data_IF_776990004097
#
_entry.id   IF_776990004097
#
_cell.length_a   1.000
_cell.length_b   1.000
_cell.length_c   1.000
_cell.angle_alpha   90.00
_cell.angle_beta   90.00
_cell.angle_gamma   90.00
#
_symmetry.space_group_name_H-M   'P 1'
#
loop_
_entity.id
_entity.type
_entity.pdbx_description
1 polymer ?
#
# COMPACT_ATOMS: atom_id res chain seq x y z
N UNK A 1 -58.78 -61.36 -11.38
CA UNK A 1 -57.84 -60.72 -12.87
C UNK A 1 -57.45 -59.21 -12.29
N UNK A 2 -58.21 -57.91 -12.02
CA UNK A 2 -58.31 -56.87 -11.96
C UNK A 2 -57.14 -56.24 -11.33
N UNK A 3 -56.35 -56.90 -10.20
CA UNK A 3 -55.24 -56.88 -8.98
C UNK A 3 -53.88 -57.02 -9.95
N UNK A 4 -53.84 -58.22 -10.38
CA UNK A 4 -52.89 -58.74 -11.73
C UNK A 4 -52.33 -57.17 -12.21
N UNK A 5 -53.62 -57.22 -13.35
CA UNK A 5 -52.92 -55.86 -14.35
C UNK A 5 -52.62 -54.52 -13.85
N UNK A 6 -53.37 -54.31 -12.57
CA UNK A 6 -52.87 -53.41 -11.80
C UNK A 6 -51.57 -52.69 -11.70
N UNK A 7 -51.02 -53.87 -10.81
CA UNK A 7 -49.40 -54.67 -10.32
C UNK A 7 -48.40 -54.48 -11.61
N UNK A 8 -49.18 -54.93 -12.89
CA UNK A 8 -47.97 -54.51 -14.04
C UNK A 8 -47.70 -53.68 -14.33
N UNK A 9 -49.06 -53.12 -14.93
CA UNK A 9 -48.87 -51.47 -14.73
C UNK A 9 -48.30 -50.50 -13.66
N UNK A 10 -48.03 -50.63 -12.61
CA UNK A 10 -47.29 -50.06 -12.05
C UNK A 10 -45.57 -50.51 -12.11
N UNK A 11 -45.65 -52.00 -12.00
CA UNK A 11 -44.03 -52.41 -12.62
C UNK A 11 -43.37 -51.76 -13.57
N UNK A 12 -44.16 -51.83 -15.05
CA UNK A 12 -44.20 -50.50 -15.94
C UNK A 12 -43.70 -49.25 -16.06
N UNK A 13 -44.48 -49.05 -15.25
CA UNK A 13 -44.64 -47.12 -14.64
C UNK A 13 -42.84 -47.24 -14.07
N UNK A 14 -42.64 -47.89 -13.01
CA UNK A 14 -41.28 -47.82 -12.43
C UNK A 14 -40.29 -48.08 -13.96
N UNK A 15 -40.52 -49.13 -14.47
CA UNK A 15 -39.26 -49.45 -15.07
C UNK A 15 -38.89 -48.13 -16.18
N UNK A 16 -40.05 -48.10 -16.82
CA UNK A 16 -39.77 -46.63 -17.40
C UNK A 16 -39.33 -45.00 -16.84
N UNK A 17 -39.85 -44.84 -15.84
CA UNK A 17 -39.12 -43.60 -15.01
C UNK A 17 -37.65 -44.42 -14.28
N UNK A 18 -37.51 -45.67 -13.69
CA UNK A 18 -35.67 -46.10 -14.10
C UNK A 18 -35.35 -45.66 -14.87
N UNK A 19 -35.92 -46.13 -16.12
CA UNK A 19 -35.36 -45.85 -17.47
C UNK A 19 -34.91 -44.25 -17.74
N UNK A 20 -35.78 -43.68 -17.38
CA UNK A 20 -35.80 -42.27 -18.07
C UNK A 20 -34.36 -41.59 -16.86
N UNK A 21 -34.34 -42.25 -15.26
CA UNK A 21 -33.41 -41.38 -14.48
C UNK A 21 -32.07 -42.05 -15.17
N UNK A 22 -31.73 -43.39 -15.29
CA UNK A 22 -30.92 -43.90 -16.03
C UNK A 22 -30.47 -43.04 -16.94
N UNK A 23 -31.27 -42.94 -17.99
CA UNK A 23 -30.47 -42.06 -19.27
C UNK A 23 -30.07 -40.83 -19.02
N UNK A 24 -30.72 -40.03 -18.18
CA UNK A 24 -30.47 -38.83 -17.30
C UNK A 24 -28.80 -38.91 -16.52
N UNK A 25 -28.81 -39.80 -15.79
CA UNK A 25 -27.29 -40.01 -15.17
C UNK A 25 -26.23 -40.37 -15.94
N UNK A 26 -26.56 -41.32 -16.97
CA UNK A 26 -25.62 -41.46 -17.84
C UNK A 26 -25.43 -40.94 -19.56
N UNK A 27 -25.72 -39.52 -19.31
CA UNK A 27 -25.48 -38.71 -20.14
C UNK A 27 -24.60 -38.26 -20.36
N UNK A 28 -23.65 -38.42 -20.81
CA UNK A 28 -21.99 -38.01 -20.94
C UNK A 28 -22.07 -36.39 -20.46
N UNK A 29 -21.01 -35.56 -19.77
CA UNK A 29 -20.61 -34.35 -19.58
C UNK A 29 -20.27 -34.06 -20.90
N UNK A 30 -21.48 -32.90 -21.65
CA UNK A 30 -21.09 -32.78 -22.81
C UNK A 30 -19.70 -31.96 -23.06
N UNK A 31 -18.94 -32.62 -24.39
CA UNK A 31 -17.88 -32.17 -24.67
C UNK A 31 -17.62 -30.58 -25.01
N UNK A 32 -18.73 -30.23 -25.12
CA UNK A 32 -19.01 -29.30 -25.28
C UNK A 32 -19.00 -27.88 -23.98
N UNK A 33 -19.18 -28.44 -23.11
CA UNK A 33 -19.44 -27.73 -21.56
C UNK A 33 -17.97 -27.78 -20.87
N UNK A 34 -17.42 -28.98 -20.72
CA UNK A 34 -16.12 -29.01 -20.52
C UNK A 34 -15.23 -28.19 -21.60
N UNK A 35 -14.98 -27.89 -22.44
CA UNK A 35 -14.42 -26.86 -24.00
C UNK A 35 -14.78 -25.74 -23.16
N UNK A 36 -16.10 -25.41 -22.40
CA UNK A 36 -16.76 -24.12 -22.46
C UNK A 36 -16.10 -23.27 -20.98
N UNK A 37 -16.09 -24.31 -20.00
CA UNK A 37 -15.27 -24.11 -18.76
C UNK A 37 -14.35 -23.83 -18.97
N UNK A 38 -13.30 -24.71 -19.65
CA UNK A 38 -11.98 -24.21 -19.89
C UNK A 38 -11.59 -23.04 -20.40
N UNK A 39 -12.69 -22.95 -21.53
CA UNK A 39 -12.01 -21.70 -22.55
C UNK A 39 -12.49 -20.53 -21.29
N UNK A 40 -13.51 -20.44 -20.01
CA UNK A 40 -13.47 -19.29 -19.29
C UNK A 40 -12.72 -19.26 -18.59
N UNK A 41 -12.24 -20.33 -17.82
CA UNK A 41 -11.14 -20.23 -17.13
C UNK A 41 -9.45 -19.65 -17.73
N UNK A 42 -9.73 -20.14 -18.83
CA UNK A 42 -8.27 -19.39 -19.73
C UNK A 42 -8.80 -17.75 -20.22
N UNK A 43 -9.68 -17.83 -20.18
CA UNK A 43 -10.22 -16.11 -20.61
C UNK A 43 -9.89 -15.37 -19.40
N UNK A 44 -10.75 -15.78 -18.03
CA UNK A 44 -9.99 -15.31 -16.81
C UNK A 44 -8.47 -14.91 -16.00
N UNK A 45 -7.87 -15.94 -16.41
CA UNK A 45 -6.27 -16.09 -16.11
C UNK A 45 -5.76 -15.02 -17.16
N UNK A 46 -6.01 -14.92 -18.44
CA UNK A 46 -5.37 -14.13 -19.53
C UNK A 46 -6.07 -13.07 -19.92
N UNK A 47 -7.02 -12.66 -19.58
CA UNK A 47 -7.49 -10.93 -19.42
C UNK A 47 -7.15 -9.98 -18.80
N UNK A 48 -7.26 -11.09 -16.81
CA UNK A 48 -7.79 -9.68 -15.60
C UNK A 48 -6.15 -8.22 -16.00
N UNK A 49 -4.80 -9.58 -15.79
CA UNK A 49 -3.57 -8.43 -15.99
C UNK A 49 -3.28 -7.51 -16.93
N UNK A 50 -3.59 -8.41 -18.32
CA UNK A 50 -3.15 -7.49 -19.25
C UNK A 50 -4.32 -6.16 -19.42
N UNK A 51 -5.87 -6.86 -18.89
CA UNK A 51 -6.66 -5.46 -18.96
C UNK A 51 -6.05 -4.32 -17.88
N UNK A 52 -5.87 -5.11 -16.68
CA UNK A 52 -5.48 -4.55 -15.48
C UNK A 52 -4.09 -3.44 -15.80
N UNK A 53 -3.35 -3.90 -16.90
CA UNK A 53 -2.15 -2.87 -16.86
C UNK A 53 -2.42 -1.77 -17.86
N UNK A 54 -3.52 -2.30 -18.87
CA UNK A 54 -3.75 -1.17 -19.51
C UNK A 54 -4.68 -0.68 -18.91
N UNK A 55 -5.66 -0.60 -18.37
CA UNK A 55 -6.49 0.44 -16.97
C UNK A 55 -5.62 0.74 -16.34
N UNK A 56 -4.37 0.62 -15.37
CA UNK A 56 -3.64 1.12 -15.08
C UNK A 56 -3.04 2.37 -16.22
N UNK A 57 -2.10 2.34 -17.22
CA UNK A 57 -1.75 3.14 -17.61
C UNK A 57 -2.88 3.87 -18.03
N UNK A 58 -3.65 3.74 -18.71
CA UNK A 58 -4.82 4.80 -19.00
C UNK A 58 -5.68 5.73 -17.75
N UNK A 59 -5.30 5.11 -16.88
CA UNK A 59 -5.74 6.10 -15.50
C UNK A 59 -4.60 6.58 -15.32
N UNK A 60 -3.42 6.22 -14.78
CA UNK A 60 -2.24 7.13 -15.27
C UNK A 60 -1.99 8.55 -16.50
N UNK A 61 -2.58 8.32 -17.14
CA UNK A 61 -2.32 9.22 -18.47
C UNK A 61 -3.24 10.18 -18.00
N UNK A 62 -4.49 9.58 -17.81
CA UNK A 62 -5.69 10.65 -17.12
C UNK A 62 -5.35 11.28 -15.90
N UNK A 63 -5.37 11.16 -15.39
CA UNK A 63 -4.38 11.69 -13.84
C UNK A 63 -3.46 12.85 -14.53
N UNK A 64 -2.31 12.14 -15.44
CA UNK A 64 -1.37 13.36 -15.61
C UNK A 64 -1.97 14.36 -16.57
N UNK A 65 -2.81 13.88 -17.56
CA UNK A 65 -3.50 14.79 -18.08
C UNK A 65 -4.47 15.87 -17.68
N UNK A 66 -5.44 15.66 -16.45
CA UNK A 66 -5.86 16.42 -15.95
C UNK A 66 -5.19 17.09 -14.71
N UNK A 67 -3.82 16.52 -14.35
CA UNK A 67 -2.99 17.62 -13.15
C UNK A 67 -1.96 18.20 -14.39
N UNK A 68 -1.51 18.33 -15.73
CA UNK A 68 -1.50 19.52 -16.39
C UNK A 68 -2.54 20.38 -16.99
N UNK A 69 -3.56 20.24 -17.03
CA UNK A 69 -4.52 21.04 -17.09
C UNK A 69 -5.12 21.78 -15.78
N UNK A 70 -4.39 21.51 -14.68
CA UNK A 70 -5.07 22.24 -13.11
C UNK A 70 -6.05 21.70 -12.62
N UNK A 71 -6.52 20.52 -13.13
CA UNK A 71 -8.07 19.85 -12.78
C UNK A 71 -7.97 19.15 -11.18
N UNK A 72 -7.19 18.73 -11.19
CA UNK A 72 -6.59 18.01 -10.06
C UNK A 72 -5.11 18.69 -9.57
N UNK A 73 -4.86 18.07 -7.99
CA UNK A 73 -3.77 18.06 -7.16
C UNK A 73 -2.82 17.28 -7.28
N UNK A 74 -1.36 17.36 -6.59
CA UNK A 74 -0.63 16.49 -6.39
C UNK A 74 -1.15 15.33 -6.24
N UNK A 75 -2.02 15.88 -5.14
CA UNK A 75 -2.14 14.54 -3.77
C UNK A 75 -3.49 14.06 -4.41
N UNK A 76 -3.60 14.13 -5.65
CA UNK A 76 -4.88 13.07 -6.64
C UNK A 76 -4.07 11.82 -6.76
N UNK A 77 -2.45 11.52 -7.18
CA UNK A 77 -1.92 10.53 -7.76
C UNK A 77 -1.99 9.98 -5.97
N UNK A 78 -1.95 10.09 -4.67
CA UNK A 78 -2.31 9.21 -3.84
C UNK A 78 -3.45 8.43 -3.72
N UNK A 79 -3.63 7.31 -4.80
CA UNK A 79 -5.36 6.87 -5.11
C UNK A 79 -5.45 5.71 -3.45
N UNK A 80 -4.60 4.48 -4.05
CA UNK A 80 -4.60 3.71 -2.43
C UNK A 80 -3.71 3.22 -1.30
N UNK A 81 -3.08 4.16 -0.30
CA UNK A 81 -2.23 4.33 0.14
C UNK A 81 -2.44 4.67 2.25
N UNK A 82 -1.73 4.39 2.63
CA UNK A 82 -1.16 4.51 3.79
C UNK A 82 -0.33 5.11 4.45
N UNK A 83 0.05 6.77 5.04
CA UNK A 83 1.33 7.30 5.15
C UNK A 83 1.60 7.36 6.27
N UNK A 84 2.60 6.86 7.05
CA UNK A 84 3.46 6.81 8.03
C UNK A 84 4.37 7.88 8.91
N UNK A 85 4.28 8.28 9.77
CA UNK A 85 5.08 9.22 10.04
C UNK A 85 5.25 9.99 11.87
N UNK A 86 5.87 11.25 11.12
CA UNK A 86 6.02 11.53 13.14
C UNK A 86 5.03 13.19 12.62
N UNK A 87 5.25 13.80 13.55
CA UNK A 87 4.62 15.08 13.82
C UNK A 87 4.76 15.97 11.79
N UNK A 88 5.75 15.79 11.46
CA UNK A 88 5.73 16.34 9.82
C UNK A 88 4.73 15.76 8.87
N UNK A 89 4.68 14.03 9.45
CA UNK A 89 4.02 13.46 8.49
C UNK A 89 2.24 14.05 8.81
N UNK A 90 2.05 14.54 10.32
CA UNK A 90 0.63 15.00 10.24
C UNK A 90 0.24 16.19 9.78
N UNK A 91 1.29 17.18 8.95
CA UNK A 91 0.61 17.92 8.17
C UNK A 91 0.03 18.21 6.65
N UNK A 92 0.41 17.03 6.32
CA UNK A 92 -0.38 16.15 5.17
C UNK A 92 -1.93 15.73 5.34
N UNK A 93 -2.29 16.01 6.46
CA UNK A 93 -3.82 15.36 7.45
C UNK A 93 -3.81 17.31 7.68
N UNK A 94 -3.39 17.89 8.37
CA UNK A 94 -4.05 18.71 8.74
C UNK A 94 -4.09 19.72 8.06
N UNK A 95 -3.86 19.73 7.06
CA UNK A 95 -4.37 20.97 5.58
C UNK A 95 -5.24 20.21 5.03
N UNK A 96 -5.44 19.05 5.33
CA UNK A 96 -6.64 18.84 4.47
C UNK A 96 -6.23 18.20 2.96
N UNK A 97 -4.85 18.14 2.81
CA UNK A 97 -4.77 18.08 1.45
C UNK A 97 -4.41 15.88 1.18
N UNK A 98 -4.48 15.39 2.56
CA UNK A 98 -4.79 13.79 2.49
C UNK A 98 -5.97 13.36 3.71
N UNK A 99 -6.45 12.40 3.51
CA UNK A 99 -7.64 11.86 4.41
C UNK A 99 -6.64 11.36 5.25
N UNK A 100 -7.47 12.39 6.92
CA UNK A 100 -6.83 11.54 7.92
C UNK A 100 -6.83 10.02 8.03
N UNK A 101 -7.99 9.50 7.65
CA UNK A 101 -7.94 8.00 8.26
C UNK A 101 -6.84 7.60 7.44
N UNK A 102 -6.14 7.75 6.42
CA UNK A 102 -5.22 7.57 6.04
C UNK A 102 -3.52 7.69 6.32
N UNK A 103 -3.26 8.70 7.32
CA UNK A 103 -2.41 9.26 7.65
C UNK A 103 -2.09 8.80 8.74
N UNK A 104 -1.26 7.54 9.40
CA UNK A 104 -0.47 6.71 11.17
C UNK A 104 0.53 7.77 11.02
N UNK A 105 0.00 8.99 11.68
CA UNK A 105 1.36 9.78 12.02
C UNK A 105 0.66 10.96 13.54
N UNK A 106 1.59 11.04 14.01
CA UNK A 106 1.71 11.88 15.24
C UNK A 106 2.89 12.39 15.90
N UNK A 107 2.66 13.72 16.77
CA UNK A 107 3.28 13.67 17.51
C UNK A 107 4.73 13.02 19.01
N UNK A 108 6.00 13.32 17.99
CA UNK A 108 7.17 12.42 18.82
C UNK A 108 7.25 10.93 18.51
N UNK A 109 6.24 10.83 17.24
CA UNK A 109 6.15 9.17 16.94
C UNK A 109 7.70 8.82 16.41
N UNK A 110 8.03 7.47 16.54
CA UNK A 110 9.20 7.15 15.96
C UNK A 110 9.00 5.55 15.18
N UNK A 111 9.79 5.16 14.66
CA UNK A 111 9.34 3.76 13.69
C UNK A 111 9.14 2.79 14.60
N UNK A 112 9.28 2.86 16.15
CA UNK A 112 8.93 2.15 17.10
C UNK A 112 7.14 2.11 17.34
N UNK A 113 6.67 3.18 17.04
CA UNK A 113 5.43 3.30 16.42
C UNK A 113 4.51 2.88 15.37
N UNK A 114 4.87 2.46 14.01
CA UNK A 114 4.72 2.31 13.71
C UNK A 114 3.19 0.78 13.55
N UNK A 115 3.68 -0.55 14.53
CA UNK A 115 2.96 -1.26 14.53
C UNK A 115 1.69 -1.00 15.38
N UNK A 116 1.59 0.32 15.92
CA UNK A 116 0.48 0.52 16.90
C UNK A 116 -0.98 0.50 15.91
N UNK A 117 -0.42 1.06 14.44
CA UNK A 117 -1.46 1.52 13.43
C UNK A 117 -1.95 -0.28 12.95
N UNK A 118 -2.09 -1.19 13.34
CA UNK A 118 -2.55 -2.35 12.96
C UNK A 118 -3.26 -2.49 12.73
N UNK A 119 -4.48 -2.32 13.47
CA UNK A 119 -5.98 -2.32 13.72
C UNK A 119 -6.28 -1.51 12.37
N UNK A 120 -5.68 -0.35 11.88
CA UNK A 120 -6.35 0.49 10.78
C UNK A 120 -5.73 0.10 9.72
N UNK A 121 -4.43 -0.20 9.58
CA UNK A 121 -4.32 -0.97 8.02
C UNK A 121 -5.12 -2.40 8.00
N UNK A 122 -5.64 -3.16 8.95
CA UNK A 122 -6.36 -4.53 8.77
C UNK A 122 -7.24 -3.45 7.58
N UNK A 123 -7.86 -2.11 8.14
CA UNK A 123 -9.24 -1.84 7.45
C UNK A 123 -9.01 -1.08 6.06
N UNK A 124 -7.88 -1.08 5.93
CA UNK A 124 -7.90 -0.03 4.81
C UNK A 124 -7.25 -0.79 3.65
N UNK A 125 -6.41 -2.16 4.39
CA UNK A 125 -5.92 -2.71 3.29
C UNK A 125 -5.32 -1.83 1.72
N UNK A 126 -4.11 -1.30 2.09
CA UNK A 126 -4.01 -0.23 1.15
C UNK A 126 -2.58 -0.81 0.52
N UNK A 127 -2.57 -0.68 -0.95
CA UNK A 127 -1.39 -1.43 -2.17
C UNK A 127 -0.29 -0.24 -1.99
N UNK A 128 -0.74 0.79 -1.19
CA UNK A 128 0.69 1.60 -1.54
C UNK A 128 1.02 2.17 -0.04
N UNK A 129 2.41 2.13 0.92
CA UNK A 129 2.70 2.68 1.61
C UNK A 129 3.66 3.15 1.73
N UNK A 130 3.82 4.65 2.43
CA UNK A 130 4.90 5.51 2.28
C UNK A 130 5.26 5.34 3.97
N UNK A 131 6.10 5.68 4.46
CA UNK A 131 7.15 6.14 5.69
C UNK A 131 8.39 7.11 5.66
N UNK A 132 7.77 8.44 6.33
CA UNK A 132 8.92 9.03 6.50
C UNK A 132 8.80 9.56 8.41
N UNK A 133 9.77 8.61 9.04
CA UNK A 133 10.46 9.04 10.18
C UNK A 133 11.80 9.27 10.44
N UNK A 134 12.47 9.74 11.65
CA UNK A 134 13.85 9.40 11.84
C UNK A 134 14.38 10.65 12.67
N UNK A 135 13.80 11.71 12.37
CA UNK A 135 14.06 13.13 13.59
C UNK A 135 13.87 11.90 15.24
N UNK A 136 12.90 12.13 15.63
CA UNK A 136 12.70 11.73 16.83
C UNK A 136 13.49 10.37 17.03
N UNK A 137 13.71 9.96 16.35
CA UNK A 137 14.68 8.33 15.92
C UNK A 137 16.25 8.29 16.75
N UNK A 138 16.60 9.45 15.94
CA UNK A 138 17.91 10.05 16.07
C UNK A 138 18.73 10.23 17.68
N UNK A 139 17.71 11.09 18.85
CA UNK A 139 17.51 11.13 19.82
C UNK A 139 17.22 9.62 20.58
N UNK A 140 17.25 8.66 20.17
CA UNK A 140 17.11 7.13 20.83
C UNK A 140 18.67 6.19 20.30
N UNK A 141 18.64 5.28 21.47
CA UNK A 141 19.20 4.07 21.22
C UNK A 141 18.86 3.40 20.77
N UNK A 142 18.29 3.24 19.23
CA UNK A 142 17.42 2.38 18.53
C UNK A 142 18.56 1.16 18.17
N UNK A 143 20.06 1.69 17.68
CA UNK A 143 20.95 0.96 17.01
C UNK A 143 21.23 0.39 17.83
N UNK A 144 21.63 0.32 18.99
CA UNK A 144 22.40 -0.21 20.53
C UNK A 144 21.15 -1.42 20.85
N UNK A 145 20.12 -0.83 21.35
CA UNK A 145 19.02 -1.58 21.80
C UNK A 145 18.33 -2.67 20.64
N UNK A 146 18.52 -2.68 19.50
CA UNK A 146 17.84 -3.45 18.07
C UNK A 146 18.79 -4.01 17.31
N UNK A 147 20.40 -3.92 17.67
CA UNK A 147 21.19 -4.34 16.89
C UNK A 147 21.10 -3.82 15.19
N UNK A 148 21.03 -2.29 14.84
CA UNK A 148 20.48 -1.59 13.71
C UNK A 148 19.26 -0.94 13.98
N UNK A 149 19.58 0.26 13.37
CA UNK A 149 17.95 0.65 13.16
C UNK A 149 17.60 0.59 12.16
N UNK A 150 18.11 0.16 10.61
CA UNK A 150 18.24 -0.55 9.41
C UNK A 150 16.92 -1.52 9.85
N UNK A 151 17.83 -2.27 11.06
CA UNK A 151 17.06 -3.65 10.99
C UNK A 151 15.71 -4.14 11.50
N UNK A 152 15.49 -2.68 12.43
CA UNK A 152 14.64 -2.98 13.18
C UNK A 152 13.32 -2.14 12.72
N UNK A 153 13.96 -1.15 11.99
CA UNK A 153 12.48 -0.44 11.20
C UNK A 153 12.34 -1.27 9.88
N UNK A 154 12.81 -2.33 9.27
CA UNK A 154 12.35 -3.18 8.76
C UNK A 154 11.25 -4.11 9.08
N UNK A 155 12.21 -4.47 10.17
CA UNK A 155 10.30 -5.58 11.07
C UNK A 155 9.78 -4.78 11.52
N UNK A 156 9.65 -4.03 11.35
CA UNK A 156 8.33 -2.98 12.19
C UNK A 156 7.06 -3.00 10.20
N UNK A 157 8.06 -2.41 9.65
CA UNK A 157 7.35 -1.89 8.23
C UNK A 157 6.99 -3.84 7.88
N UNK A 158 7.64 -4.90 8.08
CA UNK A 158 7.27 -6.15 7.49
C UNK A 158 6.36 -6.42 8.70
N UNK A 159 6.27 -6.63 9.73
CA UNK A 159 5.02 -6.49 10.54
C UNK A 159 3.44 -5.89 10.11
N UNK A 160 3.75 -4.71 9.75
CA UNK A 160 2.42 -4.19 8.81
C UNK A 160 2.07 -5.02 7.31
N UNK A 161 3.20 -5.09 6.71
CA UNK A 161 2.95 -5.67 5.50
C UNK A 161 2.29 -7.12 5.64
N UNK A 162 2.28 -7.45 6.72
CA UNK A 162 0.88 -8.97 7.08
C UNK A 162 -0.46 -8.55 6.52
N UNK A 163 -0.92 -7.51 6.97
CA UNK A 163 -1.91 -7.03 6.87
C UNK A 163 -2.57 -6.03 5.25
N UNK A 164 -1.31 -6.13 4.64
CA UNK A 164 -1.74 -5.51 3.50
C UNK A 164 -1.94 -6.77 2.14
N UNK A 165 -2.46 -6.49 1.00
CA UNK A 165 -2.46 -6.95 -0.22
C UNK A 165 -1.80 -7.69 -0.53
N UNK A 166 -0.97 -8.78 -1.16
CA UNK A 166 -0.04 -9.13 -1.59
C UNK A 166 1.01 -8.49 -3.02
N UNK A 167 1.54 -7.80 -3.31
CA UNK A 167 2.13 -7.05 -3.77
C UNK A 167 2.33 -5.41 -3.49
N UNK A 168 2.28 -5.08 -2.29
CA UNK A 168 1.92 -3.62 -1.78
C UNK A 168 3.40 -3.21 -2.15
N UNK A 169 3.51 -1.98 -2.68
CA UNK A 169 4.52 -1.35 -2.56
C UNK A 169 4.79 -0.70 -1.16
N UNK A 170 6.36 -0.84 -1.00
CA UNK A 170 7.01 0.22 0.53
C UNK A 170 7.29 1.36 -0.64
N UNK A 171 7.45 2.62 -0.30
CA UNK A 171 8.42 3.75 0.08
C UNK A 171 8.74 4.39 1.00
N UNK A 172 9.58 4.72 1.28
CA UNK A 172 10.61 5.07 2.54
C UNK A 172 11.30 6.38 2.48
N UNK A 173 10.56 7.81 3.25
CA UNK A 173 11.60 8.65 2.75
C UNK A 173 13.24 8.66 3.43
N UNK A 174 13.80 9.96 3.19
CA UNK A 174 15.22 10.35 3.70
C UNK A 174 14.61 10.61 4.65
N UNK A 175 15.41 11.45 5.87
CA UNK A 175 15.25 12.18 6.75
C UNK A 175 15.54 13.15 6.29
N UNK A 176 14.36 14.08 6.37
CA UNK A 176 14.88 15.68 5.94
C UNK A 176 15.06 16.25 7.45
N UNK A 177 16.65 16.91 7.31
CA UNK A 177 17.02 17.57 8.26
C UNK A 177 16.41 18.96 9.03
N UNK A 178 16.77 19.07 10.44
CA UNK A 178 15.81 20.08 11.25
C UNK A 178 17.50 20.78 10.91
N UNK A 179 16.71 22.38 10.85
CA UNK A 179 17.62 23.61 10.74
C UNK A 179 18.80 23.45 11.58
N UNK A 180 20.20 24.36 11.33
CA UNK A 180 21.21 24.23 12.03
C UNK A 180 21.08 24.69 13.63
N UNK A 181 19.79 25.81 13.54
CA UNK A 181 20.02 26.31 15.15
C UNK A 181 18.64 25.60 15.79
N UNK A 182 18.04 24.73 15.13
CA UNK A 182 17.49 23.73 15.73
C UNK A 182 17.95 22.41 16.60
N UNK A 183 19.27 21.93 15.57
CA UNK A 183 19.73 21.14 15.67
C UNK A 183 21.32 21.71 16.54
N UNK A 184 21.58 22.57 17.01
CA UNK A 184 22.13 23.03 18.04
C UNK A 184 21.59 22.99 19.41
N UNK A 185 20.53 22.79 19.32
CA UNK A 185 19.17 22.82 20.51
C UNK A 185 19.14 21.38 20.80
N UNK A 186 19.56 20.15 19.94
CA UNK A 186 19.35 18.93 20.10
C UNK A 186 20.16 18.42 19.08
N UNK A 187 21.28 18.26 19.91
CA UNK A 187 22.53 17.73 18.83
C UNK A 187 22.59 16.16 18.10
N UNK A 188 21.48 15.72 18.55
CA UNK A 188 21.32 14.37 17.96
C UNK A 188 20.66 14.32 16.89
N UNK A 189 19.89 15.47 16.36
CA UNK A 189 19.49 15.89 14.87
C UNK A 189 20.73 15.88 13.97
N UNK A 190 21.81 15.97 14.12
CA UNK A 190 23.22 16.04 13.49
C UNK A 190 23.43 15.05 12.76
N UNK A 191 23.13 13.67 12.82
CA UNK A 191 23.08 12.54 12.53
C UNK A 191 22.15 11.71 11.49
N UNK A 192 21.39 12.98 10.67
CA UNK A 192 21.22 12.69 9.49
C UNK A 192 21.60 11.75 8.23
N UNK A 193 22.67 12.07 8.07
CA UNK A 193 23.23 11.31 6.75
C UNK A 193 24.06 9.91 7.53
N UNK A 194 24.54 9.76 8.66
CA UNK A 194 24.17 8.00 9.07
C UNK A 194 23.34 7.26 9.02
N UNK A 195 22.11 8.27 9.25
CA UNK A 195 20.51 7.17 9.60
C UNK A 195 19.78 6.87 8.21
N UNK A 196 20.21 8.40 7.22
CA UNK A 196 20.00 8.24 5.95
C UNK A 196 20.54 6.87 4.90
N UNK A 197 21.73 6.98 5.62
CA UNK A 197 22.37 5.85 4.59
C UNK A 197 22.16 4.42 5.08
N UNK A 198 21.34 4.34 6.78
CA UNK A 198 21.05 2.90 7.16
C UNK A 198 19.43 2.69 6.28
N UNK A 199 19.07 4.04 6.31
CA UNK A 199 17.56 3.81 5.64
C UNK A 199 17.58 3.19 3.95
N UNK A 200 18.65 4.27 3.47
CA UNK A 200 19.05 3.73 1.59
C UNK A 200 19.42 2.37 1.66
N UNK A 201 20.36 1.84 2.77
CA UNK A 201 20.82 0.46 2.87
C UNK A 201 19.62 -0.33 2.73
N UNK A 202 18.27 -0.70 4.06
CA UNK A 202 17.43 -0.87 4.22
C UNK A 202 16.42 -1.29 3.03
N UNK A 203 16.35 0.52 2.11
CA UNK A 203 15.76 0.43 1.34
C UNK A 203 15.75 -1.00 0.25
N UNK A 204 17.29 -0.89 -0.17
CA UNK A 204 17.41 -1.71 -1.52
C UNK A 204 17.62 -3.17 -1.16
N UNK A 205 18.12 -3.60 0.43
CA UNK A 205 18.12 -5.23 0.55
C UNK A 205 16.70 -5.53 0.35
N UNK A 206 15.58 -4.96 0.93
CA UNK A 206 14.16 -5.24 0.87
C UNK A 206 13.24 -5.05 -0.42
N UNK A 207 14.37 -4.30 -1.37
CA UNK A 207 13.76 -4.04 -2.81
C UNK A 207 12.42 -2.84 -2.49
N UNK A 208 12.72 -1.77 -1.63
CA UNK A 208 11.39 -1.00 -1.49
C UNK A 208 12.19 0.33 -2.06
N UNK A 209 11.16 1.31 -2.49
CA UNK A 209 11.83 2.70 -3.28
C UNK A 209 12.11 3.30 -2.30
N UNK A 210 13.59 4.17 -2.18
CA UNK A 210 14.22 5.03 -1.25
C UNK A 210 13.66 6.72 -2.18
N UNK A 211 13.22 7.57 -0.97
CA UNK A 211 12.71 8.85 -1.60
C UNK A 211 13.96 9.96 -1.06
N UNK A 212 14.85 9.91 -1.66
CA UNK A 212 15.80 11.23 -1.58
C UNK A 212 15.43 12.19 -1.34
N UNK A 213 15.19 13.12 -0.22
CA UNK A 213 14.86 14.41 -0.12
C UNK A 213 15.71 15.53 0.11
N UNK A 214 16.95 15.31 0.12
CA UNK A 214 18.66 16.26 -0.41
C UNK A 214 18.45 17.09 -1.33
N UNK A 215 17.51 17.22 -2.36
CA UNK A 215 17.31 18.45 -3.39
C UNK A 215 16.43 19.24 -2.29
N UNK A 216 15.42 18.89 -2.02
CA UNK A 216 14.43 19.42 -1.08
C UNK A 216 14.04 20.64 -0.32
N UNK A 217 15.53 19.74 0.60
CA UNK A 217 15.78 20.61 1.76
C UNK A 217 17.07 21.19 2.05
N UNK A 218 17.71 21.37 1.21
CA UNK A 218 19.43 21.65 1.14
C UNK A 218 19.97 21.61 2.07
N UNK A 219 19.90 20.43 2.77
CA UNK A 219 20.78 20.09 4.14
C UNK A 219 20.23 21.04 5.07
N UNK A 220 19.04 21.26 5.39
CA UNK A 220 18.42 21.98 6.23
C UNK A 220 18.49 23.50 6.03
N UNK A 221 18.58 24.09 5.11
CA UNK A 221 18.80 25.65 4.92
C UNK A 221 17.76 26.69 3.73
N UNK A 222 17.34 25.42 3.23
CA UNK A 222 15.87 25.95 2.09
C UNK A 222 14.81 26.67 2.99
N UNK A 223 14.09 27.58 2.55
CA UNK A 223 12.92 28.62 3.29
C UNK A 223 11.24 27.46 3.11
N UNK A 224 11.62 26.46 3.95
CA UNK A 224 10.54 25.75 4.23
C UNK A 224 10.60 25.77 5.57
N UNK A 225 10.71 25.52 6.51
CA UNK A 225 10.67 25.39 8.11
C UNK A 225 9.63 26.74 8.41
N UNK A 226 9.32 25.86 9.33
CA UNK A 226 8.06 27.03 10.76
C UNK A 226 9.54 27.51 11.13
N UNK A 227 8.88 28.12 12.10
CA UNK A 227 9.71 28.95 13.55
C UNK A 227 10.92 28.00 14.14
N UNK A 228 10.32 26.89 14.21
CA UNK A 228 10.98 25.78 15.47
C UNK A 228 12.20 25.11 14.95
N UNK A 229 12.33 25.63 13.33
CA UNK A 229 12.74 25.25 12.66
C UNK A 229 12.87 23.30 12.36
N UNK A 230 11.69 23.20 12.69
CA UNK A 230 11.73 21.16 12.68
C UNK A 230 10.60 21.08 11.96
N UNK A 231 9.07 21.35 11.62
CA UNK A 231 8.08 21.19 10.87
C UNK A 231 8.27 22.19 9.94
N UNK A 232 7.44 22.30 8.87
CA UNK A 232 6.97 22.73 7.53
C UNK A 232 6.41 23.87 7.28
N UNK A 233 6.61 24.86 6.52
CA UNK A 233 5.38 25.56 6.15
C UNK A 233 4.75 25.02 4.96
N UNK A 234 3.35 25.15 4.83
CA UNK A 234 2.24 24.57 4.27
C UNK A 234 2.86 24.45 2.86
N UNK A 235 3.28 25.33 2.06
CA UNK A 235 4.20 25.20 0.76
C UNK A 235 4.59 24.38 0.59
N UNK A 236 5.57 23.84 1.34
CA UNK A 236 6.40 22.40 1.19
C UNK A 236 5.79 21.20 0.54
N UNK A 237 4.72 21.42 1.74
CA UNK A 237 4.03 20.15 1.62
C UNK A 237 3.62 19.41 -0.07
N UNK A 238 3.33 20.30 -1.05
CA UNK A 238 3.12 19.96 -2.30
C UNK A 238 4.54 19.65 -2.95
N UNK A 239 5.52 20.44 -2.79
CA UNK A 239 6.71 19.72 -3.38
C UNK A 239 7.39 18.35 -2.70
N UNK A 240 7.10 18.26 -1.36
CA UNK A 240 7.38 17.24 -0.59
C UNK A 240 6.82 15.69 -1.50
N UNK A 241 5.17 15.84 -1.83
CA UNK A 241 4.50 15.51 -2.64
C UNK A 241 5.21 14.58 -3.49
N UNK A 242 4.83 15.70 -4.28
CA UNK A 242 5.83 15.12 -5.66
C UNK A 242 7.12 14.87 -5.96
N UNK A 243 7.95 14.82 -4.55
CA UNK A 243 8.99 14.16 -4.95
C UNK A 243 8.77 13.00 -4.27
N UNK A 244 8.17 12.35 -3.42
CA UNK A 244 7.67 11.18 -2.92
C UNK A 244 7.22 10.29 -4.31
N UNK A 245 6.32 10.75 -4.87
CA UNK A 245 5.63 10.25 -6.10
C UNK A 245 6.48 10.33 -7.24
N UNK A 246 7.76 10.68 -6.99
CA UNK A 246 8.93 11.47 -8.41
C UNK A 246 8.10 11.91 -9.71
N UNK A 247 7.40 12.86 -9.22
CA UNK A 247 6.61 14.18 -10.22
C UNK A 247 7.07 14.88 -10.93
#
# INVERSE_FOLDING_TARGET
>A
MKKRKKQLRRHVVFVVIFAVILGIVIWPADDAVDRGIAYVKGQEQKSTTAISKKLTKKRSQELNDAYKEGKINVYSFFTDYAFFGDSRVVGFSNMGVLDRARVMAGAGHTVKNITDWKKQIKGLRPSHLYFSYGVNDMGLDIDGQYNGYDRYYASQIKQILKYCPDGTTVTVCSIIPATAAAAAKSPAWNQVDKYNAKIKKMCKENAWTYVDNTEICDDGQADIYEADGVHFHASFYPVWAKNILGL
#
